data_IF_138934678709
#
_entry.id   IF_138934678709
#
_cell.length_a   1.000
_cell.length_b   1.000
_cell.length_c   1.000
_cell.angle_alpha   90.00
_cell.angle_beta   90.00
_cell.angle_gamma   90.00
#
_symmetry.space_group_name_H-M   'P 1'
#
loop_
_entity.id
_entity.type
_entity.pdbx_description
1 polymer ?
#
# COMPACT_ATOMS: atom_id res chain seq x y z
N UNK A 1 2.79 10.00 -36.39
CA UNK A 1 2.79 9.99 -34.59
C UNK A 1 2.35 10.18 -33.95
N UNK A 2 1.03 10.31 -33.57
CA UNK A 2 -0.34 11.02 -32.76
C UNK A 2 0.59 10.36 -30.97
N UNK A 3 0.86 11.11 -30.23
CA UNK A 3 1.26 10.93 -28.64
C UNK A 3 -0.22 11.37 -28.15
N UNK A 4 -1.16 10.74 -28.38
CA UNK A 4 -2.32 10.51 -27.43
C UNK A 4 -1.99 10.44 -26.02
N UNK A 5 -1.80 11.79 -25.22
CA UNK A 5 -1.82 11.38 -23.67
C UNK A 5 -3.24 10.89 -23.28
N UNK A 6 -2.74 9.49 -22.22
CA UNK A 6 -3.60 9.04 -22.10
C UNK A 6 -4.77 9.58 -21.60
N UNK A 7 -6.15 9.12 -21.68
CA UNK A 7 -7.64 9.48 -21.49
C UNK A 7 -7.85 9.89 -19.88
N UNK A 8 -7.90 10.68 -19.11
CA UNK A 8 -7.96 10.93 -17.98
C UNK A 8 -8.91 9.91 -16.87
N UNK A 9 -8.30 8.55 -16.93
CA UNK A 9 -9.13 7.93 -15.89
C UNK A 9 -8.60 7.77 -14.73
N UNK A 10 -9.63 7.63 -13.81
CA UNK A 10 -9.38 8.09 -12.47
C UNK A 10 -8.71 6.80 -11.70
N UNK A 11 -7.56 6.87 -11.72
CA UNK A 11 -6.03 6.30 -11.58
C UNK A 11 -6.41 6.33 -9.90
N UNK A 12 -5.70 5.09 -9.01
CA UNK A 12 -5.60 5.32 -7.45
C UNK A 12 -3.85 5.29 -7.35
N UNK A 13 -3.41 6.36 -6.69
CA UNK A 13 -2.20 6.14 -5.75
C UNK A 13 -2.84 5.41 -4.37
N UNK A 14 -2.29 3.98 -4.12
CA UNK A 14 -3.04 3.06 -3.16
C UNK A 14 -2.04 3.46 -1.77
N UNK A 15 -0.87 4.03 -2.03
CA UNK A 15 0.90 4.53 -1.32
C UNK A 15 1.25 5.33 -1.52
N UNK A 16 0.90 6.62 -1.02
CA UNK A 16 0.90 7.87 -0.55
C UNK A 16 1.12 8.26 1.18
N UNK A 17 1.63 8.75 1.11
CA UNK A 17 1.99 9.38 2.83
C UNK A 17 1.67 11.21 3.02
N UNK A 18 1.39 11.91 4.20
CA UNK A 18 0.80 13.47 3.92
C UNK A 18 1.45 13.24 5.15
N UNK A 19 2.47 15.14 5.29
CA UNK A 19 2.61 15.56 6.68
C UNK A 19 2.21 16.81 7.22
N UNK A 20 2.15 16.94 8.37
CA UNK A 20 2.06 18.26 9.00
C UNK A 20 2.57 18.12 10.42
N UNK A 21 3.60 18.16 11.07
CA UNK A 21 4.19 18.09 12.07
C UNK A 21 3.84 19.29 12.57
N UNK A 22 3.40 20.41 12.32
CA UNK A 22 3.06 21.59 12.73
C UNK A 22 1.87 21.37 13.45
N UNK A 23 0.94 21.26 12.50
CA UNK A 23 -0.50 20.85 13.45
C UNK A 23 -0.62 19.45 14.16
N UNK A 24 -0.07 18.48 13.76
CA UNK A 24 -0.01 17.11 14.63
C UNK A 24 1.51 16.85 14.52
N UNK A 25 1.95 17.16 15.61
CA UNK A 25 3.52 16.86 16.02
C UNK A 25 3.61 15.55 15.92
N UNK A 26 4.96 15.10 15.26
CA UNK A 26 5.12 13.49 15.64
C UNK A 26 5.67 13.39 16.99
N UNK A 27 5.44 11.98 17.43
CA UNK A 27 5.69 11.13 18.22
C UNK A 27 7.39 11.38 19.00
N UNK A 28 7.42 11.57 19.70
CA UNK A 28 9.29 11.74 20.83
C UNK A 28 9.75 10.20 19.98
N UNK A 29 11.11 10.38 19.63
CA UNK A 29 11.70 9.48 19.11
C UNK A 29 11.80 8.68 17.85
N UNK A 30 10.87 9.39 16.64
CA UNK A 30 10.73 8.61 15.78
C UNK A 30 11.99 8.92 15.06
N UNK A 31 12.31 7.84 14.35
CA UNK A 31 13.29 7.24 13.91
C UNK A 31 13.42 7.93 12.50
N UNK A 32 12.85 8.77 12.24
CA UNK A 32 12.55 10.22 10.95
C UNK A 32 11.67 10.82 11.32
N UNK A 33 12.03 12.66 10.82
CA UNK A 33 11.04 13.10 10.84
C UNK A 33 10.61 14.26 9.61
N UNK A 34 9.80 13.62 8.44
CA UNK A 34 9.82 14.60 7.35
C UNK A 34 9.15 15.80 7.10
N UNK A 35 9.77 16.70 6.66
CA UNK A 35 9.15 17.70 6.05
C UNK A 35 7.08 18.17 5.69
N UNK A 36 6.53 18.94 6.14
CA UNK A 36 5.14 19.21 5.63
C UNK A 36 5.42 18.76 4.51
N UNK A 37 4.10 18.21 4.06
CA UNK A 37 3.50 17.43 2.56
C UNK A 37 2.58 17.49 2.73
N UNK A 38 1.34 18.36 2.20
CA UNK A 38 -0.22 18.62 1.98
C UNK A 38 -0.52 17.65 1.00
N UNK A 39 -1.89 17.21 1.44
CA UNK A 39 -2.75 16.31 0.49
C UNK A 39 -2.95 17.28 -0.64
N UNK A 40 -3.05 19.01 -0.56
CA UNK A 40 -2.87 19.40 -1.93
C UNK A 40 -1.16 19.81 -2.63
N UNK A 41 -0.51 19.04 -2.07
CA UNK A 41 0.65 18.95 -2.55
C UNK A 41 0.93 17.66 -3.11
N UNK A 42 0.20 16.93 -2.67
CA UNK A 42 0.37 15.18 -3.28
C UNK A 42 -0.61 15.45 -4.17
N UNK A 43 -1.49 15.93 -4.79
CA UNK A 43 -2.78 16.11 -5.88
C UNK A 43 -1.64 17.12 -6.71
N UNK A 44 -0.87 17.89 -6.30
CA UNK A 44 -0.29 18.47 -7.61
C UNK A 44 0.86 17.28 -8.22
N UNK A 45 1.31 16.71 -7.53
CA UNK A 45 2.58 15.83 -7.69
C UNK A 45 2.23 14.65 -8.35
N UNK A 46 0.81 13.92 -8.08
CA UNK A 46 0.99 12.51 -8.44
C UNK A 46 -0.31 12.74 -9.61
N UNK A 47 -0.58 12.11 -10.56
CA UNK A 47 -1.65 12.60 -11.84
C UNK A 47 -2.93 11.44 -11.29
N UNK A 48 -3.13 10.80 -10.36
CA UNK A 48 -3.32 10.13 -9.96
C UNK A 48 -5.06 10.47 -9.80
N UNK A 49 -6.58 10.64 -9.51
CA UNK A 49 -7.56 10.86 -9.12
C UNK A 49 -8.18 10.51 -7.50
N UNK A 50 -7.24 9.09 -7.28
CA UNK A 50 -8.18 8.64 -6.10
C UNK A 50 -6.86 8.66 -5.58
N UNK A 51 -6.87 8.41 -4.02
CA UNK A 51 -5.86 8.27 -3.41
C UNK A 51 -6.04 7.45 -1.97
N UNK A 52 -5.11 6.60 -1.15
CA UNK A 52 -5.01 6.07 -0.34
C UNK A 52 -4.07 6.75 0.69
N UNK A 53 -4.39 7.21 1.70
CA UNK A 53 -3.62 7.78 2.35
C UNK A 53 -3.21 6.73 3.26
N UNK A 54 -1.53 6.14 3.52
CA UNK A 54 -1.20 5.62 4.53
C UNK A 54 -0.64 6.37 5.60
N UNK A 55 -0.72 5.94 7.06
CA UNK A 55 -0.52 6.81 8.10
C UNK A 55 0.99 6.37 8.30
N UNK A 56 2.32 7.24 8.57
CA UNK A 56 3.03 7.13 8.58
C UNK A 56 3.72 6.85 10.37
N UNK A 57 5.19 6.14 10.51
CA UNK A 57 5.61 5.82 11.73
C UNK A 57 5.62 7.11 12.37
N UNK A 58 6.34 8.40 11.97
CA UNK A 58 6.32 9.17 13.22
C UNK A 58 4.79 9.87 13.32
N UNK A 59 3.91 9.66 13.07
CA UNK A 59 2.31 10.07 13.51
C UNK A 59 2.41 8.93 14.67
N UNK A 60 2.90 7.81 14.71
CA UNK A 60 2.23 7.09 15.79
C UNK A 60 1.20 6.17 15.70
N UNK A 61 0.08 6.79 16.43
CA UNK A 61 -1.08 5.73 16.13
C UNK A 61 -2.54 6.21 16.12
N UNK A 62 -1.79 7.85 16.36
CA UNK A 62 -3.13 9.10 16.22
C UNK A 62 -3.84 8.86 14.15
N UNK A 63 -4.92 8.86 14.73
CA UNK A 63 -5.39 8.87 13.01
C UNK A 63 -5.91 10.15 12.91
N UNK A 64 -6.04 11.33 13.48
CA UNK A 64 -6.60 12.39 13.45
C UNK A 64 -6.01 12.98 11.89
N UNK A 65 -4.79 12.97 12.01
CA UNK A 65 -4.38 13.63 10.53
C UNK A 65 -4.37 12.82 9.65
N UNK A 66 -4.74 11.67 8.99
CA UNK A 66 -4.99 10.79 8.22
C UNK A 66 -6.27 11.09 7.90
N UNK A 67 -7.46 11.44 8.85
CA UNK A 67 -8.52 11.41 8.27
C UNK A 67 -8.94 12.81 7.85
N UNK A 68 -7.93 13.96 8.45
CA UNK A 68 -7.84 15.51 7.97
C UNK A 68 -7.47 15.02 6.13
N UNK A 69 -6.33 14.81 5.94
CA UNK A 69 -6.27 14.59 4.83
C UNK A 69 -7.20 13.96 3.75
N UNK A 70 -7.67 12.57 4.25
CA UNK A 70 -9.38 12.00 3.35
C UNK A 70 -10.20 12.82 3.50
N UNK A 71 -10.80 13.79 4.42
CA UNK A 71 -11.43 14.82 4.13
C UNK A 71 -11.34 16.36 3.13
N UNK A 72 -9.36 16.30 3.21
CA UNK A 72 -9.08 17.49 1.89
C UNK A 72 -9.57 16.47 1.07
N UNK A 73 -8.91 15.27 0.66
CA UNK A 73 -9.39 14.63 -0.76
C UNK A 73 -10.36 15.08 -1.24
N UNK A 74 -11.65 14.36 0.02
CA UNK A 74 -12.56 14.55 -0.77
C UNK A 74 -13.23 15.72 -1.41
N UNK A 75 -13.17 17.09 -0.35
CA UNK A 75 -13.75 18.36 -0.70
C UNK A 75 -12.81 18.60 -1.94
N UNK A 76 -12.34 18.66 -2.43
CA UNK A 76 -11.41 18.38 -3.62
C UNK A 76 -12.04 17.44 -4.83
N UNK A 77 -13.05 16.83 -4.51
CA UNK A 77 -13.96 16.02 -5.50
C UNK A 77 -13.05 14.68 -5.58
N UNK A 78 -12.08 14.58 -5.25
CA UNK A 78 -11.02 13.19 -5.07
C UNK A 78 -11.98 11.91 -4.18
N UNK A 79 -11.80 10.75 -4.47
CA UNK A 79 -12.11 9.47 -3.81
C UNK A 79 -10.68 9.30 -2.89
N UNK A 80 -10.82 9.82 -1.52
CA UNK A 80 -9.71 9.91 -0.37
C UNK A 80 -10.38 8.57 0.70
N UNK A 81 -9.18 7.78 0.65
CA UNK A 81 -9.65 6.74 1.66
C UNK A 81 -8.15 6.05 2.58
N UNK A 82 -7.83 5.51 3.37
CA UNK A 82 -7.23 5.60 3.71
C UNK A 82 -7.03 4.31 4.79
N UNK A 83 -5.51 4.35 4.79
CA UNK A 83 -4.71 2.73 5.77
C UNK A 83 -4.33 3.82 7.21
N UNK A 84 -4.99 3.05 7.80
CA UNK A 84 -3.91 3.83 9.54
C UNK A 84 -3.36 2.75 10.53
N UNK A 85 -2.44 2.91 11.26
CA UNK A 85 -2.13 2.08 12.02
C UNK A 85 -2.22 2.56 13.55
N UNK A 86 -3.19 1.60 14.34
CA UNK A 86 -3.51 1.48 15.38
C UNK A 86 -3.52 0.43 16.23
N UNK A 87 -3.16 0.99 17.43
CA UNK A 87 -2.76 0.22 18.96
C UNK A 87 -4.47 -1.08 18.96
N UNK A 88 -3.89 -2.00 19.02
CA UNK A 88 -4.97 -3.19 19.70
C UNK A 88 -6.32 -3.05 20.33
N UNK A 89 -5.83 -2.27 21.31
CA UNK A 89 -6.92 -2.31 22.40
C UNK A 89 -7.78 -0.79 21.96
N UNK A 90 -7.40 -0.36 21.18
CA UNK A 90 -8.29 0.81 20.39
C UNK A 90 -9.06 0.56 19.19
N UNK A 91 -8.83 -1.00 18.88
CA UNK A 91 -9.78 -1.35 17.86
C UNK A 91 -10.94 -2.08 18.27
N UNK A 92 -12.17 -1.17 18.61
CA UNK A 92 -13.21 -1.49 19.03
C UNK A 92 -14.58 -1.30 18.28
N UNK A 93 -15.38 -2.02 17.78
CA UNK A 93 -16.64 -2.14 17.22
C UNK A 93 -16.89 -0.72 16.72
N UNK A 94 -17.39 0.18 17.82
CA UNK A 94 -17.77 1.34 17.39
C UNK A 94 -16.13 2.51 16.56
N UNK A 95 -15.10 2.15 17.20
CA UNK A 95 -13.94 3.10 16.49
C UNK A 95 -14.13 2.52 15.13
N UNK A 96 -13.95 1.56 14.81
CA UNK A 96 -13.57 1.01 13.52
C UNK A 96 -14.72 1.22 12.87
N UNK A 97 -15.54 1.18 12.97
CA UNK A 97 -16.75 1.98 12.55
C UNK A 97 -17.13 3.13 11.70
N UNK A 98 -16.80 4.21 13.19
CA UNK A 98 -16.61 5.60 12.73
C UNK A 98 -15.13 6.42 11.63
N UNK A 99 -14.33 5.25 11.73
CA UNK A 99 -12.68 4.92 10.82
C UNK A 99 -13.13 4.88 9.88
N UNK A 100 -14.32 4.06 9.72
CA UNK A 100 -14.68 3.38 8.51
C UNK A 100 -15.48 4.61 7.59
N UNK A 101 -16.47 4.73 8.03
CA UNK A 101 -17.66 6.27 7.52
C UNK A 101 -16.81 7.26 7.36
N UNK A 102 -15.87 6.99 8.06
CA UNK A 102 -14.64 8.82 7.68
C UNK A 102 -13.78 8.36 6.19
N UNK A 103 -13.60 6.89 5.82
CA UNK A 103 -12.84 6.54 4.21
C UNK A 103 -12.10 5.71 4.45
N UNK A 104 -11.67 4.82 5.76
CA UNK A 104 -10.53 4.13 6.31
C UNK A 104 -10.86 2.82 6.05
N UNK A 105 -9.83 2.01 4.93
CA UNK A 105 -10.30 0.73 4.65
C UNK A 105 -9.30 -0.03 4.79
N UNK A 106 -8.37 0.01 5.78
CA UNK A 106 -7.28 -1.23 6.09
C UNK A 106 -6.53 -0.53 7.17
N UNK A 107 -5.97 -1.40 8.01
CA UNK A 107 -5.01 -1.65 9.05
C UNK A 107 -3.74 -1.62 8.77
N UNK A 108 -2.72 -1.08 9.06
CA UNK A 108 -1.07 -1.49 8.94
C UNK A 108 -0.39 -1.93 10.01
N UNK A 109 0.01 -3.18 9.41
CA UNK A 109 0.97 -3.74 10.42
C UNK A 109 2.45 -3.11 10.53
N UNK A 110 3.00 -2.46 10.81
CA UNK A 110 3.99 -1.70 10.66
C UNK A 110 5.35 -2.18 11.31
N UNK A 111 6.05 -3.13 10.60
CA UNK A 111 7.30 -3.60 11.38
C UNK A 111 8.64 -3.22 11.96
N UNK A 112 8.81 -1.83 11.30
CA UNK A 112 9.82 -0.96 12.91
C UNK A 112 8.91 -0.97 13.75
N UNK A 113 7.64 -0.87 13.90
CA UNK A 113 7.67 -1.24 15.74
C UNK A 113 7.76 -2.29 16.08
N UNK A 114 7.59 -3.49 15.52
CA UNK A 114 6.97 -4.37 16.14
C UNK A 114 8.24 -6.04 15.76
N UNK A 115 8.69 -5.52 14.70
CA UNK A 115 10.23 -6.43 14.22
C UNK A 115 9.38 -7.48 13.24
N UNK A 116 10.07 -8.50 12.67
CA UNK A 116 9.53 -9.55 11.93
C UNK A 116 9.52 -10.88 12.30
N UNK A 117 9.40 -10.95 13.81
CA UNK A 117 8.81 -12.34 14.44
C UNK A 117 7.84 -13.06 13.81
N UNK A 118 7.80 -14.48 12.93
CA UNK A 118 7.15 -14.84 12.35
C UNK A 118 5.91 -14.94 13.59
N UNK A 119 6.01 -15.78 14.45
CA UNK A 119 4.75 -15.97 15.42
C UNK A 119 4.12 -14.72 16.19
N UNK A 120 4.48 -13.91 16.24
CA UNK A 120 4.15 -12.55 16.54
C UNK A 120 3.52 -12.13 15.86
N UNK A 121 4.08 -12.30 14.57
CA UNK A 121 2.87 -11.42 13.57
C UNK A 121 2.10 -12.36 13.26
N UNK A 122 1.54 -13.56 13.24
CA UNK A 122 0.64 -14.37 13.14
C UNK A 122 -0.06 -14.35 14.27
N UNK A 123 -0.21 -13.49 15.19
CA UNK A 123 -0.79 -13.61 16.86
C UNK A 123 -1.20 -12.15 15.87
N UNK A 124 -0.83 -11.23 16.08
CA UNK A 124 -1.21 -9.94 15.15
C UNK A 124 -2.44 -10.12 14.21
N UNK A 125 -1.72 -10.32 13.62
CA UNK A 125 -2.90 -10.66 11.65
C UNK A 125 -3.67 -11.55 12.61
N UNK A 126 -3.97 -12.02 13.26
CA UNK A 126 -5.38 -13.08 13.49
C UNK A 126 -6.39 -12.14 14.32
N UNK A 127 -5.52 -11.66 15.38
CA UNK A 127 -6.17 -10.66 16.30
C UNK A 127 -6.55 -9.46 15.76
N UNK A 128 -6.12 -8.50 14.65
CA UNK A 128 -6.50 -7.90 13.69
C UNK A 128 -8.14 -7.90 12.79
N UNK A 129 -7.67 -9.40 12.08
CA UNK A 129 -8.84 -9.68 11.61
C UNK A 129 -10.04 -10.14 12.43
N UNK A 130 -9.78 -10.64 13.41
CA UNK A 130 -10.73 -10.73 14.15
C UNK A 130 -11.52 -9.54 14.89
N UNK A 131 -11.33 -8.72 14.78
CA UNK A 131 -11.40 -7.25 15.18
C UNK A 131 -12.26 -6.47 14.36
N UNK A 132 -11.90 -6.51 12.91
CA UNK A 132 -12.23 -6.54 11.92
C UNK A 132 -13.44 -6.89 11.70
N UNK A 133 -13.66 -8.34 11.86
CA UNK A 133 -14.70 -9.01 11.56
C UNK A 133 -15.77 -8.53 12.68
N UNK A 134 -15.49 -8.80 14.04
CA UNK A 134 -16.47 -8.12 15.26
C UNK A 134 -17.04 -6.84 15.52
N UNK A 135 -16.22 -6.29 14.09
CA UNK A 135 -17.43 -4.69 13.89
C UNK A 135 -17.96 -4.69 12.89
N UNK A 136 -18.24 -5.88 12.25
CA UNK A 136 -19.07 -6.23 11.37
C UNK A 136 -19.04 -4.65 9.80
N UNK A 137 -17.30 -4.91 9.64
CA UNK A 137 -17.00 -4.45 8.05
C UNK A 137 -15.88 -4.76 7.31
N UNK A 138 -15.67 -4.81 6.29
CA UNK A 138 -14.83 -5.27 5.79
C UNK A 138 -13.82 -4.54 5.40
N UNK A 139 -12.17 -4.60 6.05
CA UNK A 139 -11.30 -4.09 5.91
C UNK A 139 -9.60 -4.72 5.44
N UNK A 140 -8.93 -4.24 4.86
CA UNK A 140 -7.95 -4.73 4.20
C UNK A 140 -6.78 -5.30 5.58
N UNK A 141 -5.99 -5.89 6.03
CA UNK A 141 -4.59 -5.76 6.45
C UNK A 141 -3.25 -5.84 5.69
N UNK A 142 -2.65 -4.30 5.76
CA UNK A 142 -1.68 -4.03 5.14
C UNK A 142 -0.13 -4.34 6.19
N UNK A 143 0.89 -4.54 5.39
CA UNK A 143 1.81 -4.28 6.23
C UNK A 143 2.97 -4.64 5.04
N UNK A 144 4.62 -4.11 5.59
CA UNK A 144 5.64 -3.88 5.28
C UNK A 144 6.66 -5.18 5.41
N UNK A 145 6.59 -6.49 4.83
CA UNK A 145 7.43 -7.66 5.07
C UNK A 145 8.34 -7.95 4.68
N UNK A 146 9.42 -9.14 4.83
CA UNK A 146 10.34 -9.78 3.71
C UNK A 146 9.56 -10.60 3.15
N UNK A 147 10.20 -11.15 2.05
CA UNK A 147 9.87 -11.99 1.06
C UNK A 147 9.79 -13.72 1.96
N UNK A 148 10.77 -13.47 2.83
CA UNK A 148 10.78 -14.46 3.36
C UNK A 148 9.18 -15.02 4.70
N UNK A 149 9.79 -13.78 4.99
CA UNK A 149 8.49 -13.51 6.26
C UNK A 149 6.82 -13.65 5.68
N UNK A 150 6.44 -13.15 4.67
CA UNK A 150 5.28 -13.22 3.61
C UNK A 150 5.00 -14.78 3.61
N UNK A 151 5.72 -15.54 2.93
CA UNK A 151 5.58 -16.98 2.66
C UNK A 151 5.71 -17.79 3.64
N UNK A 152 6.10 -17.51 4.83
CA UNK A 152 5.98 -18.17 6.15
C UNK A 152 4.48 -18.24 6.80
N UNK A 153 4.05 -16.55 6.56
CA UNK A 153 2.53 -16.37 6.60
C UNK A 153 1.16 -17.17 5.80
N UNK A 154 1.77 -17.60 4.74
CA UNK A 154 0.95 -18.20 3.74
C UNK A 154 -0.01 -18.90 4.14
N UNK A 155 -0.03 -20.21 5.28
CA UNK A 155 -0.96 -20.86 5.70
C UNK A 155 -2.18 -19.92 6.37
N UNK A 156 -1.38 -18.68 7.37
CA UNK A 156 -1.77 -18.39 7.86
C UNK A 156 -2.88 -17.01 7.52
N UNK A 157 -2.45 -16.61 6.20
CA UNK A 157 -3.42 -15.91 5.08
C UNK A 157 -4.93 -16.51 5.28
N UNK A 158 -4.24 -17.78 4.01
CA UNK A 158 -5.26 -18.64 3.75
C UNK A 158 -6.10 -18.86 4.50
N UNK A 159 -5.89 -19.29 6.10
CA UNK A 159 -7.22 -20.09 6.66
C UNK A 159 -7.40 -18.57 7.18
N UNK A 160 -7.12 -17.38 7.75
CA UNK A 160 -8.01 -16.03 7.66
C UNK A 160 -9.05 -15.45 6.89
N UNK A 161 -8.43 -16.30 5.60
CA UNK A 161 -9.79 -15.44 4.53
C UNK A 161 -10.37 -16.17 4.17
N UNK A 162 -10.78 -18.09 4.49
CA UNK A 162 -11.74 -19.07 4.23
C UNK A 162 -12.25 -18.81 5.55
N UNK A 163 -11.96 -18.20 6.61
CA UNK A 163 -12.72 -17.96 7.78
C UNK A 163 -13.59 -16.81 7.96
N UNK A 164 -13.07 -16.17 7.51
CA UNK A 164 -13.74 -14.20 7.72
C UNK A 164 -13.22 -13.71 6.77
N UNK A 165 -13.13 -13.93 5.18
CA UNK A 165 -12.99 -13.18 3.81
C UNK A 165 -11.90 -12.40 3.93
N UNK A 166 -10.98 -11.97 4.73
CA UNK A 166 -9.39 -11.13 5.30
C UNK A 166 -8.74 -11.13 3.62
N UNK A 167 -8.56 -9.77 3.50
CA UNK A 167 -8.03 -9.64 2.46
C UNK A 167 -6.42 -9.16 2.77
N UNK A 168 -5.18 -9.10 2.43
CA UNK A 168 -4.16 -8.92 3.18
C UNK A 168 -3.35 -8.16 1.42
N UNK A 169 -2.66 -6.80 2.46
CA UNK A 169 -2.14 -6.20 1.22
C UNK A 169 -0.43 -5.75 1.62
N UNK A 170 0.23 -6.13 0.67
CA UNK A 170 1.46 -6.14 0.36
C UNK A 170 2.03 -5.02 0.28
N UNK A 171 3.20 -4.18 1.33
CA UNK A 171 3.88 -3.11 0.73
C UNK A 171 4.78 -3.08 0.14
N UNK A 172 5.08 -2.45 -1.05
CA UNK A 172 6.26 -2.31 -1.58
C UNK A 172 7.01 -3.52 -2.15
N UNK A 173 6.35 -4.19 -3.15
CA UNK A 173 6.51 -5.54 -3.83
C UNK A 173 7.20 -6.41 -2.95
N UNK A 174 6.75 -6.68 -2.22
CA UNK A 174 7.06 -7.93 -0.92
C UNK A 174 8.71 -7.35 -0.31
N UNK A 175 8.89 -5.85 -0.45
CA UNK A 175 10.80 -5.60 0.02
C UNK A 175 11.54 -6.30 -0.40
N UNK A 176 11.24 -6.67 -1.93
CA UNK A 176 12.22 -7.76 -2.82
C UNK A 176 13.63 -6.81 -2.94
N UNK A 177 14.50 -7.66 -4.19
CA UNK A 177 15.56 -6.90 -4.84
C UNK A 177 14.56 -7.19 -6.65
N UNK A 178 14.95 -6.75 -7.15
CA UNK A 178 14.77 -7.40 -8.98
C UNK A 178 15.42 -8.35 -9.03
N UNK A 179 16.78 -9.26 -8.47
CA UNK A 179 17.02 -10.48 -8.56
C UNK A 179 16.45 -11.44 -7.59
N UNK A 180 15.35 -11.06 -6.80
CA UNK A 180 14.33 -11.95 -6.69
C UNK A 180 13.46 -12.43 -7.46
N UNK A 181 13.44 -12.38 -8.71
CA UNK A 181 12.46 -12.64 -9.85
C UNK A 181 12.05 -13.90 -10.08
N UNK A 182 13.07 -14.79 -10.25
CA UNK A 182 13.45 -16.30 -10.00
C UNK A 182 13.34 -16.70 -8.62
N UNK A 183 12.92 -16.36 -7.59
CA UNK A 183 12.68 -17.08 -6.38
C UNK A 183 11.69 -17.69 -6.41
N UNK A 184 11.61 -18.91 -5.96
CA UNK A 184 10.73 -20.00 -5.85
C UNK A 184 9.71 -19.91 -5.07
N UNK A 185 9.91 -18.93 -4.03
CA UNK A 185 9.18 -18.68 -2.47
C UNK A 185 8.15 -17.63 -2.82
N UNK A 186 8.13 -17.14 -4.47
CA UNK A 186 7.85 -16.32 -5.05
C UNK A 186 5.79 -17.21 -5.08
N UNK A 187 6.14 -18.10 -5.30
CA UNK A 187 5.11 -19.64 -6.91
C UNK A 187 3.85 -19.19 -5.40
N UNK A 188 4.07 -19.51 -4.24
CA UNK A 188 2.79 -19.19 -3.63
C UNK A 188 2.27 -18.11 -3.05
N UNK A 189 3.18 -16.88 -3.26
CA UNK A 189 2.89 -15.69 -2.97
C UNK A 189 1.71 -15.48 -4.13
N UNK A 190 2.35 -16.02 -5.25
CA UNK A 190 1.55 -15.71 -6.77
C UNK A 190 0.65 -16.89 -6.43
N UNK A 191 0.27 -17.34 -6.34
CA UNK A 191 -1.10 -18.39 -5.70
C UNK A 191 -2.40 -17.36 -5.34
N UNK A 192 -1.38 -16.88 -4.23
CA UNK A 192 -2.40 -15.91 -2.99
C UNK A 192 -2.79 -14.22 -3.79
N UNK A 193 -2.44 -14.07 -4.78
CA UNK A 193 -2.41 -12.97 -5.58
C UNK A 193 -3.91 -13.55 -6.83
N UNK A 194 -3.16 -14.82 -7.33
CA UNK A 194 -4.16 -15.46 -8.47
C UNK A 194 -5.86 -15.68 -7.70
N UNK A 195 -5.52 -16.26 -6.04
CA UNK A 195 -6.82 -16.47 -5.71
C UNK A 195 -7.70 -15.16 -4.91
N UNK A 196 -6.68 -14.01 -4.97
CA UNK A 196 -7.61 -12.45 -4.25
C UNK A 196 -7.51 -12.36 -3.03
N UNK A 197 -6.26 -13.41 -2.51
CA UNK A 197 -6.03 -13.48 -1.16
C UNK A 197 -5.69 -11.69 -1.10
N UNK A 198 -4.51 -12.18 -1.69
CA UNK A 198 -3.55 -11.08 -1.53
C UNK A 198 -3.21 -9.87 -2.46
N UNK A 199 -3.06 -8.62 -1.96
CA UNK A 199 -2.97 -7.61 -2.84
C UNK A 199 -1.61 -7.07 -2.77
N UNK A 200 -0.75 -6.48 -4.10
CA UNK A 200 0.33 -6.08 -4.29
C UNK A 200 0.55 -4.97 -4.27
N UNK A 201 1.19 -3.75 -3.72
CA UNK A 201 1.68 -2.33 -4.01
C UNK A 201 3.14 -2.60 -4.68
N UNK A 202 2.93 -1.88 -6.27
CA UNK A 202 3.98 -1.76 -7.14
C UNK A 202 4.30 -0.26 -6.20
N UNK A 203 4.97 -0.65 -5.65
CA UNK A 203 5.50 1.25 -5.16
C UNK A 203 6.66 0.98 -4.58
N UNK A 204 7.60 1.90 -4.38
CA UNK A 204 8.83 2.08 -3.48
C UNK A 204 9.89 1.46 -3.90
N UNK A 205 9.86 1.49 -5.53
CA UNK A 205 10.43 0.43 -6.38
C UNK A 205 12.13 1.17 -6.29
N UNK A 206 12.35 2.13 -6.34
CA UNK A 206 13.57 2.62 -6.18
C UNK A 206 14.50 2.97 -4.88
N UNK A 207 13.70 2.40 -3.84
CA UNK A 207 14.49 1.94 -2.76
C UNK A 207 14.54 0.66 -2.54
N UNK A 208 14.15 -0.48 -3.63
CA UNK A 208 14.75 -1.91 -3.42
C UNK A 208 14.84 -2.09 -4.77
N UNK A 209 15.58 -1.37 -5.55
CA UNK A 209 15.96 -1.70 -7.09
C UNK A 209 17.66 -1.83 -6.80
N UNK A 210 17.98 -1.85 -5.42
CA UNK A 210 19.79 -2.31 -5.36
C UNK A 210 20.78 -1.28 -6.10
N UNK A 211 20.58 -0.52 -6.76
CA UNK A 211 21.27 0.65 -7.47
C UNK A 211 21.06 0.40 -9.24
N UNK A 212 20.07 -0.65 -9.27
CA UNK A 212 19.72 -0.96 -10.70
C UNK A 212 18.77 -0.29 -11.40
N UNK A 213 17.87 0.80 -10.59
CA UNK A 213 17.29 1.45 -11.19
C UNK A 213 15.86 0.66 -11.18
N UNK A 214 14.73 1.16 -11.02
CA UNK A 214 13.22 0.64 -11.08
C UNK A 214 13.33 -0.21 -12.01
N UNK A 215 13.27 0.15 -13.37
CA UNK A 215 13.47 -0.77 -14.49
C UNK A 215 13.93 -1.57 -14.43
N UNK A 216 14.92 -2.32 -13.35
CA UNK A 216 15.20 -3.62 -13.25
C UNK A 216 13.98 -4.44 -12.51
N UNK A 217 13.15 -4.36 -12.16
CA UNK A 217 11.71 -4.60 -11.59
C UNK A 217 11.42 -5.72 -12.37
N UNK A 218 11.34 -4.96 -13.97
CA UNK A 218 10.64 -5.36 -15.38
C UNK A 218 9.86 -7.34 -15.20
N UNK A 219 10.96 -7.98 -14.94
CA UNK A 219 10.94 -9.75 -14.97
C UNK A 219 9.67 -9.69 -13.41
N UNK A 220 10.14 -9.08 -12.77
CA UNK A 220 9.61 -9.48 -11.67
C UNK A 220 7.83 -8.98 -11.65
N UNK A 221 7.58 -7.86 -11.98
CA UNK A 221 6.27 -7.10 -12.15
C UNK A 221 5.46 -7.78 -12.87
N UNK A 222 6.07 -8.42 -14.36
CA UNK A 222 5.74 -9.19 -15.41
C UNK A 222 5.15 -10.59 -14.56
N UNK A 223 6.19 -11.39 -13.86
CA UNK A 223 5.18 -12.27 -12.86
C UNK A 223 4.11 -12.15 -12.01
N UNK A 224 4.20 -11.38 -11.64
CA UNK A 224 3.19 -10.88 -10.27
C UNK A 224 1.68 -10.45 -11.71
N UNK A 225 2.11 -9.38 -13.15
CA UNK A 225 0.74 -9.06 -13.56
C UNK A 225 0.22 -10.67 -14.21
N UNK A 226 1.11 -11.43 -14.22
CA UNK A 226 0.72 -12.38 -15.36
C UNK A 226 0.06 -13.68 -14.49
N UNK A 227 0.13 -13.41 -13.08
CA UNK A 227 -0.36 -14.23 -12.21
C UNK A 227 -2.05 -13.53 -11.50
N UNK A 228 -2.04 -11.94 -11.53
CA UNK A 228 -3.34 -11.24 -11.57
C UNK A 228 -4.70 -11.89 -12.54
N UNK A 229 -5.13 -12.78 -11.68
CA UNK A 229 -6.53 -13.07 -12.53
C UNK A 229 -7.84 -12.40 -11.61
N UNK A 230 -7.67 -11.72 -11.02
CA UNK A 230 -8.35 -10.63 -10.16
C UNK A 230 -7.97 -10.46 -8.32
N UNK A 231 -6.94 -10.24 -8.56
CA UNK A 231 -6.45 -10.30 -7.25
C UNK A 231 -5.24 -9.33 -6.97
N UNK A 232 -5.28 -8.56 -7.70
CA UNK A 232 -5.27 -6.84 -7.41
C UNK A 232 -3.57 -6.38 -6.98
N UNK A 233 -3.00 -6.13 -7.97
CA UNK A 233 -1.83 -5.46 -8.28
C UNK A 233 -2.12 -4.10 -7.56
N UNK A 234 -2.02 -3.50 -7.57
CA UNK A 234 -2.14 -1.38 -7.08
C UNK A 234 -0.70 -1.03 -7.15
N UNK A 235 -0.88 0.01 -8.09
CA UNK A 235 -0.34 1.25 -8.40
C UNK A 235 -0.13 2.33 -6.94
N UNK A 236 1.18 2.24 -6.68
CA UNK A 236 1.11 2.88 -5.38
C UNK A 236 2.58 3.63 -5.65
N UNK A 237 2.98 5.08 -5.43
CA UNK A 237 3.99 6.46 -5.76
C UNK A 237 4.94 6.64 -4.64
N UNK A 238 4.69 5.77 -3.32
CA UNK A 238 5.27 6.01 -2.01
C UNK A 238 5.61 8.00 -1.90
N UNK A 239 5.16 8.67 -2.67
CA UNK A 239 4.98 10.11 -2.16
C UNK A 239 5.42 10.49 -0.80
N UNK A 240 5.36 11.08 -0.18
CA UNK A 240 6.96 12.54 -0.95
C UNK A 240 8.00 11.66 -0.37
N UNK A 241 8.49 9.85 -0.79
CA UNK A 241 9.50 9.55 -1.37
C UNK A 241 10.36 9.89 -0.02
N UNK A 242 10.07 9.89 1.18
CA UNK A 242 11.21 9.68 2.55
C UNK A 242 12.01 8.92 2.44
N UNK A 243 13.32 8.98 2.87
CA UNK A 243 14.59 8.56 3.22
C UNK A 243 14.78 8.40 4.56
N UNK A 244 14.37 7.56 4.66
CA UNK A 244 14.41 7.18 6.50
C UNK A 244 15.66 6.64 7.32
N UNK A 245 16.67 6.07 5.97
CA UNK A 245 18.14 6.73 7.07
C UNK A 245 18.90 7.89 6.50
N UNK A 246 18.30 9.04 6.44
CA UNK A 246 18.74 10.34 5.89
C UNK A 246 17.75 11.26 6.95
N UNK A 247 17.14 10.85 7.92
CA UNK A 247 16.69 12.02 9.48
C UNK A 247 15.36 12.09 7.99
N UNK A 248 14.60 11.60 6.95
CA UNK A 248 13.12 11.88 6.91
C UNK A 248 13.52 12.74 5.61
N UNK A 249 14.82 13.10 4.92
CA UNK A 249 14.68 13.95 3.84
C UNK A 249 13.97 13.39 2.63
N UNK A 250 13.74 14.06 1.85
CA UNK A 250 12.70 13.66 0.74
C UNK A 250 13.71 13.62 -0.80
N UNK A 251 13.16 12.40 -1.71
CA UNK A 251 14.82 12.40 -2.31
C UNK A 251 13.76 12.43 -3.85
N UNK A 252 14.21 13.06 -4.54
CA UNK A 252 13.22 13.08 -6.25
C UNK A 252 12.77 11.84 -6.88
N UNK A 253 11.91 11.36 -7.14
CA UNK A 253 11.33 10.46 -7.75
C UNK A 253 10.42 10.65 -8.63
N UNK A 254 11.22 9.97 -10.80
CA UNK A 254 10.54 10.83 -11.30
C UNK A 254 9.12 9.49 -11.81
N UNK A 255 8.11 10.08 -10.92
CA UNK A 255 6.61 9.30 -10.84
C UNK A 255 6.51 8.98 -12.16
N UNK A 256 6.48 9.82 -13.20
CA UNK A 256 5.93 9.90 -14.40
C UNK A 256 6.46 8.81 -15.43
N UNK A 257 8.25 8.48 -15.05
CA UNK A 257 8.81 7.15 -15.53
C UNK A 257 8.02 6.59 -14.71
N UNK A 258 8.21 6.13 -13.66
CA UNK A 258 7.16 4.73 -13.00
C UNK A 258 6.69 4.00 -13.54
N UNK A 259 5.11 5.58 -14.10
CA UNK A 259 3.85 4.94 -14.50
C UNK A 259 4.06 4.27 -15.79
N UNK A 260 4.64 5.12 -16.81
CA UNK A 260 5.46 4.78 -18.28
C UNK A 260 5.94 3.15 -18.23
N UNK A 261 6.54 3.20 -17.44
CA UNK A 261 7.45 1.54 -16.99
C UNK A 261 6.35 0.54 -16.73
N UNK A 262 5.72 0.96 -15.62
CA UNK A 262 4.40 0.19 -15.47
C UNK A 262 3.45 -0.41 -16.27
N UNK A 263 2.85 0.87 -17.21
CA UNK A 263 2.40 0.54 -18.10
C UNK A 263 2.33 -0.08 -19.19
N UNK A 264 3.81 -0.19 -19.62
CA UNK A 264 4.49 -0.84 -21.04
C UNK A 264 4.19 -1.80 -20.33
N UNK A 265 4.92 -2.34 -18.86
CA UNK A 265 4.87 -3.58 -18.65
C UNK A 265 3.92 -4.40 -18.53
N UNK A 266 2.83 -3.74 -18.32
CA UNK A 266 1.50 -4.38 -17.55
C UNK A 266 1.18 -4.80 -19.28
N UNK A 267 1.06 -3.47 -20.61
CA UNK A 267 0.80 -4.05 -21.56
C UNK A 267 1.04 -4.82 -22.47
N UNK A 268 2.59 -5.31 -22.18
CA UNK A 268 3.23 -6.42 -22.78
C UNK A 268 2.56 -7.84 -22.26
N UNK A 269 2.01 -7.87 -20.70
CA UNK A 269 1.56 -9.09 -20.82
C UNK A 269 0.00 -9.61 -21.10
N UNK A 270 -0.78 -8.11 -21.47
CA UNK A 270 -1.86 -8.59 -21.36
C UNK A 270 -2.81 -7.22 -21.81
N UNK A 271 -3.91 -7.23 -22.74
CA UNK A 271 -4.96 -5.60 -22.60
C UNK A 271 -5.59 -5.92 -21.46
N UNK A 272 -5.69 -4.38 -21.02
CA UNK A 272 -6.73 -4.17 -19.86
C UNK A 272 -5.70 -4.32 -18.69
N UNK A 273 -3.77 -4.83 -18.81
CA UNK A 273 -3.93 -5.46 -17.85
C UNK A 273 -3.49 -4.22 -17.07
N UNK A 274 -2.94 -2.79 -18.07
CA UNK A 274 -2.73 -1.63 -16.54
C UNK A 274 -3.96 -1.03 -15.98
N UNK A 275 -4.92 -1.01 -17.05
CA UNK A 275 -6.28 -0.65 -16.23
C UNK A 275 -6.63 -1.48 -14.64
N UNK A 276 -6.41 -2.65 -14.57
CA UNK A 276 -6.57 -3.48 -13.24
C UNK A 276 -5.66 -2.95 -12.10
N UNK A 277 -4.24 -2.75 -12.89
CA UNK A 277 -3.21 -2.21 -12.01
C UNK A 277 -3.48 -0.55 -11.51
N UNK A 278 -3.97 -0.01 -12.61
CA UNK A 278 -3.78 1.50 -12.42
C UNK A 278 -5.40 1.93 -11.63
N UNK A 279 -6.18 1.33 -11.65
CA UNK A 279 -7.36 1.49 -11.12
C UNK A 279 -8.94 0.45 -10.61
N UNK A 280 -8.67 -0.61 -11.16
CA UNK A 280 -9.98 -1.68 -11.30
C UNK A 280 -9.48 -2.02 -9.95
N UNK A 281 -8.59 -2.58 -9.28
CA UNK A 281 -8.33 -3.43 -8.15
C UNK A 281 -8.14 -2.67 -7.10
N UNK A 282 -7.99 -1.40 -6.90
CA UNK A 282 -8.25 -0.35 -6.10
C UNK A 282 -9.67 -0.08 -6.07
N UNK A 283 -10.31 -0.06 -7.01
CA UNK A 283 -11.37 0.17 -7.02
C UNK A 283 -12.41 -0.36 -5.94
N UNK A 284 -11.72 -1.67 -6.48
CA UNK A 284 -12.55 -2.92 -5.53
C UNK A 284 -12.07 -3.12 -4.06
N UNK A 285 -11.16 -2.72 -4.19
CA UNK A 285 -10.71 -2.77 -2.48
C UNK A 285 -10.82 -1.69 -1.64
N UNK A 286 -10.88 -0.92 -2.29
CA UNK A 286 -10.85 1.10 -0.90
C UNK A 286 -12.33 1.45 -1.69
N UNK A 287 -12.62 1.38 -3.07
CA UNK A 287 -14.38 2.02 -2.47
C UNK A 287 -15.54 1.95 -1.86
#
# INVERSE_FOLDING_TARGET
>A
MSSSTPSASQGWDTHCHVFDPVKHPYIPHTPYAPPRRTAEDLMSAIPASNFVIVMSVPEGTSTAHTLEAIASLQSAGRKGRGTVVMDPIRMVPGELQRLHHAGVRSVRIHTLRIGEDVEVLKTLFKDTARRIDAAGIQWGIDAQLSLKTWSALVPTMTKLHEELGTVFVVDHIFCCSPNDADNPVLDDLLDLVRRGIMYVKLSGLDRYSAGKGFQAFGPLVRRLVSADRGGGLLFGSDWPHVVMGQGGQLSEVDTAAHLRFLQEVCENVGEGAWQKVWNDNAETLYA
#
